data_IF_977275242079
#
_entry.id   IF_977275242079
#
_cell.length_a   1.000
_cell.length_b   1.000
_cell.length_c   1.000
_cell.angle_alpha   90.00
_cell.angle_beta   90.00
_cell.angle_gamma   90.00
#
_symmetry.space_group_name_H-M   'P 1'
#
loop_
_entity.id
_entity.type
_entity.pdbx_description
1 polymer ?
#
# COMPACT_ATOMS: atom_id res chain seq x y z
N UNK A 1 -10.73 -23.97 -6.93
CA UNK A 1 -10.98 -22.84 -7.49
C UNK A 1 -10.35 -21.78 -8.11
N UNK A 2 -10.92 -21.56 -9.08
CA UNK A 2 -10.20 -20.00 -10.15
C UNK A 2 -9.17 -19.26 -8.94
N UNK A 3 -8.18 -19.26 -9.20
CA UNK A 3 -6.88 -18.49 -8.30
C UNK A 3 -7.53 -17.31 -8.48
N UNK A 4 -6.90 -16.29 -7.56
CA UNK A 4 -7.47 -15.00 -7.50
C UNK A 4 -6.66 -14.00 -8.12
N UNK A 5 -7.31 -13.27 -9.01
CA UNK A 5 -6.68 -12.37 -9.70
C UNK A 5 -6.46 -10.80 -9.29
N UNK A 6 -5.54 -10.20 -9.54
CA UNK A 6 -5.14 -8.89 -9.08
C UNK A 6 -4.90 -8.01 -9.95
N UNK A 7 -6.19 -7.21 -10.13
CA UNK A 7 -5.50 -5.89 -11.47
C UNK A 7 -4.91 -5.27 -11.02
N UNK A 8 -3.76 -4.89 -11.85
CA UNK A 8 -3.12 -3.26 -11.38
C UNK A 8 -3.78 -2.34 -11.66
N UNK A 9 -3.95 -1.06 -10.34
CA UNK A 9 -4.77 -0.08 -10.71
C UNK A 9 -4.02 0.62 -11.39
N UNK A 10 -3.37 0.58 -12.04
CA UNK A 10 -2.98 2.02 -12.71
C UNK A 10 -2.97 0.87 -14.49
N UNK A 11 -2.87 0.05 -14.71
CA UNK A 11 -2.44 -0.69 -15.88
C UNK A 11 -3.49 -1.35 -15.93
N UNK A 12 -4.15 -1.89 -15.29
CA UNK A 12 -5.06 -2.69 -15.10
C UNK A 12 -4.80 -4.38 -15.89
N UNK A 13 -3.48 -4.67 -15.88
CA UNK A 13 -2.69 -5.83 -15.82
C UNK A 13 -3.03 -6.71 -14.98
N UNK A 14 -2.88 -8.61 -14.75
CA UNK A 14 -2.59 -9.11 -13.65
C UNK A 14 -1.29 -8.81 -13.01
N UNK A 15 -1.26 -8.63 -11.39
CA UNK A 15 -0.29 -8.57 -10.52
C UNK A 15 0.46 -9.71 -10.22
N UNK A 16 1.51 -10.40 -10.39
CA UNK A 16 1.92 -11.68 -10.38
C UNK A 16 2.74 -11.57 -9.11
N UNK A 17 3.04 -12.75 -8.79
CA UNK A 17 4.12 -12.82 -7.18
C UNK A 17 5.51 -12.64 -7.66
N UNK A 18 5.48 -13.17 -9.14
CA UNK A 18 7.21 -13.04 -9.20
C UNK A 18 7.38 -11.12 -9.83
N UNK A 19 6.82 -10.31 -9.79
CA UNK A 19 6.86 -9.20 -10.06
C UNK A 19 6.86 -8.37 -8.92
N UNK A 20 7.51 -7.07 -9.25
CA UNK A 20 7.94 -5.71 -8.23
C UNK A 20 6.20 -5.21 -8.09
N UNK A 21 5.84 -5.26 -7.12
CA UNK A 21 4.37 -4.58 -6.46
C UNK A 21 4.20 -4.30 -4.99
N UNK A 22 3.47 -3.28 -4.92
CA UNK A 22 3.35 -2.49 -3.73
C UNK A 22 1.39 -2.74 -3.91
N UNK A 23 1.03 -2.50 -2.52
CA UNK A 23 -0.35 -2.36 -2.20
C UNK A 23 -0.35 -1.00 -1.70
N UNK A 24 -1.85 -0.82 -1.64
CA UNK A 24 -2.17 0.74 -1.55
C UNK A 24 -2.95 0.57 -0.27
N UNK A 25 -2.07 0.43 0.97
CA UNK A 25 -2.46 -0.14 2.22
C UNK A 25 -3.25 0.88 3.01
N UNK A 26 -2.84 2.45 2.65
CA UNK A 26 -3.65 3.41 3.27
C UNK A 26 -4.71 3.45 2.90
N UNK A 27 -5.38 3.21 1.77
CA UNK A 27 -6.89 3.18 1.45
C UNK A 27 -7.87 2.45 0.26
N UNK A 28 -6.82 2.11 -0.97
CA UNK A 28 -7.89 1.53 -1.46
C UNK A 28 -7.94 0.03 -2.27
N UNK A 29 -6.56 -0.76 -1.36
CA UNK A 29 -6.07 -1.57 -1.11
C UNK A 29 -6.15 -3.14 -2.72
N UNK A 30 -5.50 -1.80 -3.69
CA UNK A 30 -5.31 -2.17 -5.02
C UNK A 30 -3.36 -2.17 -4.80
N UNK A 31 -3.11 -3.42 -6.03
CA UNK A 31 -2.13 -4.10 -5.52
C UNK A 31 -1.47 -3.11 -6.96
N UNK A 32 -0.53 -2.25 -7.18
CA UNK A 32 0.44 -1.77 -8.18
C UNK A 32 1.95 -2.74 -8.34
N UNK A 33 1.71 -2.78 -10.18
CA UNK A 33 3.36 -2.85 -10.15
C UNK A 33 4.14 -1.43 -9.79
N UNK A 34 5.27 -1.88 -9.37
CA UNK A 34 6.16 -0.93 -9.34
C UNK A 34 6.66 0.18 -10.72
N UNK A 35 7.17 -0.15 -11.63
CA UNK A 35 6.94 0.47 -12.38
C UNK A 35 5.92 1.46 -13.22
N UNK A 36 4.47 0.87 -12.45
CA UNK A 36 3.63 1.69 -13.21
C UNK A 36 3.09 2.82 -11.87
N UNK A 37 3.94 3.03 -10.86
CA UNK A 37 3.90 3.82 -9.66
C UNK A 37 4.57 5.02 -9.97
N UNK A 38 6.01 4.73 -11.03
CA UNK A 38 6.93 5.53 -10.98
C UNK A 38 8.27 5.16 -9.99
N UNK A 39 7.64 4.29 -8.63
CA UNK A 39 8.82 4.15 -7.72
C UNK A 39 9.80 3.43 -8.26
N UNK A 40 11.23 4.15 -7.80
CA UNK A 40 12.20 2.99 -7.75
C UNK A 40 12.72 2.30 -7.15
N UNK A 41 13.80 1.03 -7.62
CA UNK A 41 14.23 -0.27 -7.05
C UNK A 41 14.28 0.35 -5.56
N UNK A 42 15.31 1.05 -5.47
CA UNK A 42 15.71 1.36 -3.73
C UNK A 42 14.58 1.80 -3.05
N UNK A 43 13.61 3.13 -3.55
CA UNK A 43 12.53 3.11 -2.94
C UNK A 43 11.58 2.13 -2.30
N UNK A 44 11.09 1.06 -3.58
CA UNK A 44 10.70 -0.14 -2.91
C UNK A 44 11.57 -0.90 -2.00
N UNK A 45 12.39 -1.15 -2.50
CA UNK A 45 13.31 -2.26 -1.18
C UNK A 45 13.16 -1.36 -0.08
N UNK A 46 13.18 -0.38 0.30
CA UNK A 46 13.33 0.46 1.07
C UNK A 46 11.95 0.20 2.43
N UNK A 47 10.93 0.78 1.31
CA UNK A 47 9.41 0.19 1.71
C UNK A 47 8.87 -0.75 1.94
N UNK A 48 9.21 -1.62 1.42
CA UNK A 48 8.92 -3.01 1.27
C UNK A 48 9.50 -4.20 2.82
N UNK A 49 10.77 -3.62 3.42
CA UNK A 49 11.19 -4.02 4.20
C UNK A 49 11.01 -3.27 5.40
N UNK A 50 10.27 -1.89 5.32
CA UNK A 50 9.74 -1.15 6.87
C UNK A 50 8.47 -1.90 7.08
N UNK A 51 8.53 -2.46 8.13
CA UNK A 51 7.37 -2.81 8.73
C UNK A 51 6.40 -1.65 9.81
N UNK A 52 7.12 -0.48 9.84
CA UNK A 52 5.97 0.65 10.17
C UNK A 52 5.33 1.58 9.04
N UNK A 53 6.32 1.43 7.84
CA UNK A 53 5.66 2.27 6.56
C UNK A 53 4.82 1.70 6.00
N UNK A 54 3.92 2.81 5.31
CA UNK A 54 2.51 2.04 4.55
C UNK A 54 3.01 3.36 2.64
N UNK A 55 2.12 2.43 1.82
CA UNK A 55 1.93 3.18 0.79
C UNK A 55 0.77 3.25 0.62
N UNK A 56 0.65 4.53 0.05
CA UNK A 56 -0.58 5.58 -0.95
C UNK A 56 -0.35 5.61 -2.24
N UNK A 57 -1.32 5.59 -3.02
CA UNK A 57 -1.45 5.76 -4.34
C UNK A 57 -1.84 6.92 -4.99
N UNK A 58 -1.44 7.85 -6.03
CA UNK A 58 -1.52 8.44 -6.30
C UNK A 58 -2.97 9.42 -6.41
N UNK A 59 -3.89 8.54 -6.70
CA UNK A 59 -5.32 8.96 -6.84
C UNK A 59 -5.85 8.86 -5.50
N UNK A 60 -5.38 8.07 -4.03
CA UNK A 60 -6.14 8.42 -2.85
C UNK A 60 -5.29 9.18 -2.46
N UNK A 61 -4.21 9.83 -2.48
CA UNK A 61 -3.44 11.12 -2.04
C UNK A 61 -4.26 12.17 -2.37
N UNK A 62 -4.51 12.20 -3.92
CA UNK A 62 -5.61 13.07 -4.50
C UNK A 62 -7.01 13.23 -4.30
N UNK A 63 -7.42 12.52 -3.82
CA UNK A 63 -9.15 12.31 -4.22
C UNK A 63 -9.80 11.87 -2.83
N UNK A 64 -8.90 11.10 -1.83
CA UNK A 64 -9.44 10.43 -0.51
C UNK A 64 -9.04 10.92 0.57
N UNK A 65 -9.28 11.62 1.41
CA UNK A 65 -8.65 11.53 2.95
C UNK A 65 -8.04 10.65 3.42
N UNK A 66 -6.55 10.74 3.37
CA UNK A 66 -5.47 9.72 3.85
C UNK A 66 -5.52 10.26 5.45
N UNK A 67 -5.54 9.46 6.12
CA UNK A 67 -4.98 9.53 7.81
C UNK A 67 -3.57 10.07 7.83
N UNK A 68 -2.87 11.17 8.21
CA UNK A 68 -0.86 11.34 8.71
C UNK A 68 -0.36 9.96 9.58
N UNK A 69 -1.08 9.11 9.65
CA UNK A 69 -0.57 8.09 10.84
C UNK A 69 -1.69 6.89 10.48
N UNK A 70 -1.43 5.78 10.04
CA UNK A 70 -2.27 4.36 9.56
C UNK A 70 -1.70 3.51 10.92
N UNK A 71 -2.60 3.12 11.33
CA UNK A 71 -3.07 2.56 12.45
C UNK A 71 -3.19 0.78 11.79
N UNK A 72 -2.17 -0.19 11.85
CA UNK A 72 -2.45 -1.44 11.85
C UNK A 72 -2.77 -2.21 12.52
N UNK A 73 -4.59 -2.41 12.16
CA UNK A 73 -5.45 -3.05 12.80
C UNK A 73 -4.53 -4.82 13.11
N UNK A 74 -3.72 -5.25 14.18
CA UNK A 74 -3.09 -6.62 14.37
C UNK A 74 -1.67 -6.66 15.26
N UNK A 75 -1.74 -5.32 15.55
CA UNK A 75 -0.47 -5.57 16.55
C UNK A 75 -1.43 -4.70 17.43
N UNK A 76 -1.24 -5.58 18.98
CA UNK A 76 -1.91 -5.43 20.18
C UNK A 76 -1.96 -3.95 20.76
N UNK A 77 -2.50 -3.25 20.73
CA UNK A 77 -3.05 -2.66 22.30
C UNK A 77 -1.94 -2.03 23.12
N UNK A 78 -1.94 -0.79 23.16
CA UNK A 78 -1.87 0.53 24.12
C UNK A 78 -1.52 1.73 23.58
N UNK A 79 -2.39 3.09 23.82
CA UNK A 79 -2.10 3.80 24.24
C UNK A 79 -1.06 4.87 23.65
N UNK A 80 -1.65 6.17 23.48
CA UNK A 80 -1.99 6.89 24.35
C UNK A 80 -3.36 8.00 24.14
N UNK A 81 -4.62 8.07 24.77
CA UNK A 81 -4.66 9.52 25.11
C UNK A 81 -4.14 10.93 25.39
N UNK A 82 -5.10 11.24 24.87
CA UNK A 82 -5.69 12.81 25.44
C UNK A 82 -6.24 13.49 24.00
N UNK A 83 -8.07 13.53 24.76
CA UNK A 83 -8.00 15.26 25.14
C UNK A 83 -9.18 15.26 25.87
N UNK A 84 -9.35 16.22 27.24
CA UNK A 84 -9.66 16.62 28.34
C UNK A 84 -11.01 17.15 28.20
#
# INVERSE_FOLDING_TARGET
PPGLVYPCGACRNEVNDDQDAILCEASCQKWFHRECTGMTENAYGLLTTEASAVWACDFCLKTKEIQSVYIREGMGQLVTANDG
#
